data_IF_505118713411
#
_entry.id   IF_505118713411
#
_cell.length_a   1.000
_cell.length_b   1.000
_cell.length_c   1.000
_cell.angle_alpha   90.00
_cell.angle_beta   90.00
_cell.angle_gamma   90.00
#
_symmetry.space_group_name_H-M   'P 1'
#
loop_
_entity.id
_entity.type
_entity.pdbx_description
1 polymer ?
#
# COMPACT_ATOMS: atom_id res chain seq x y z
N UNK A 1 -19.59 1.03 17.21
CA UNK A 1 -20.67 1.26 16.46
C UNK A 1 -19.91 1.25 15.16
N UNK A 2 -18.95 2.07 14.61
CA UNK A 2 -18.53 2.35 13.38
C UNK A 2 -17.61 1.56 13.27
N UNK A 3 -16.64 1.04 14.31
CA UNK A 3 -15.65 -0.10 14.38
C UNK A 3 -16.27 -1.29 13.94
N UNK A 4 -17.20 -1.68 14.72
CA UNK A 4 -18.22 -2.84 14.84
C UNK A 4 -18.75 -3.12 13.01
N UNK A 5 -19.33 -2.20 12.82
CA UNK A 5 -19.92 -2.14 11.21
C UNK A 5 -18.59 -2.86 10.32
N UNK A 6 -17.19 -1.94 10.37
CA UNK A 6 -16.57 -2.33 9.37
C UNK A 6 -16.12 -3.19 9.45
N UNK A 7 -15.81 -3.57 10.59
CA UNK A 7 -15.28 -4.91 11.23
C UNK A 7 -16.12 -5.96 10.64
N UNK A 8 -17.19 -6.12 10.30
CA UNK A 8 -18.59 -7.32 10.34
C UNK A 8 -18.45 -6.99 8.70
N UNK A 9 -17.94 -6.10 8.00
CA UNK A 9 -18.61 -5.99 6.59
C UNK A 9 -18.39 -7.23 5.67
N UNK A 10 -18.82 -7.81 5.11
CA UNK A 10 -18.59 -8.81 3.86
C UNK A 10 -18.61 -8.26 2.81
N UNK A 11 -17.09 -8.28 2.10
CA UNK A 11 -16.86 -7.71 0.82
C UNK A 11 -17.76 -7.93 -0.30
N UNK A 12 -17.84 -9.70 -0.14
CA UNK A 12 -19.09 -9.96 -1.28
C UNK A 12 -20.33 -9.84 -1.05
N UNK A 13 -20.81 -8.88 -0.62
CA UNK A 13 -21.86 -8.55 -0.16
C UNK A 13 -21.99 -6.99 -0.67
N UNK A 14 -20.77 -6.21 -1.03
CA UNK A 14 -20.74 -4.89 -1.71
C UNK A 14 -21.34 -4.69 -3.00
N UNK A 15 -20.86 -5.92 -3.92
CA UNK A 15 -21.27 -5.89 -4.91
C UNK A 15 -20.54 -4.87 -6.07
N UNK A 16 -20.02 -5.28 -6.87
CA UNK A 16 -19.57 -4.75 -8.43
C UNK A 16 -18.31 -4.37 -7.77
N UNK A 17 -17.64 -4.54 -7.37
CA UNK A 17 -16.25 -4.67 -6.84
C UNK A 17 -16.08 -3.99 -8.11
N UNK A 18 -14.83 -3.08 -8.54
CA UNK A 18 -13.92 -2.61 -9.23
C UNK A 18 -12.79 -1.92 -8.31
N UNK A 19 -11.43 -1.30 -9.24
CA UNK A 19 -10.10 -1.10 -8.29
C UNK A 19 -10.81 0.45 -8.19
N UNK A 20 -11.72 1.75 -8.09
CA UNK A 20 -11.92 2.39 -7.42
C UNK A 20 -11.77 2.81 -6.15
N UNK A 21 -11.22 3.68 -5.50
CA UNK A 21 -11.71 4.15 -3.89
C UNK A 21 -13.46 3.17 -3.50
N UNK A 22 -13.11 2.95 -2.18
CA UNK A 22 -14.11 2.36 -2.39
C UNK A 22 -15.15 3.21 -1.08
N UNK A 23 -16.47 3.66 -1.49
CA UNK A 23 -16.94 4.40 -0.36
C UNK A 23 -17.11 4.50 1.18
N UNK A 24 -16.44 3.57 1.57
CA UNK A 24 -16.37 2.87 3.07
C UNK A 24 -15.07 3.74 3.64
N UNK A 25 -13.94 3.71 2.93
CA UNK A 25 -12.78 4.36 2.50
C UNK A 25 -12.78 5.95 2.98
N UNK A 26 -13.60 6.83 1.84
CA UNK A 26 -13.75 7.99 1.63
C UNK A 26 -14.62 8.35 3.06
N UNK A 27 -16.06 7.47 3.37
CA UNK A 27 -16.56 7.98 4.50
C UNK A 27 -16.32 7.79 6.04
N UNK A 28 -14.94 6.83 6.06
CA UNK A 28 -13.73 6.74 6.88
C UNK A 28 -13.22 7.74 7.20
N UNK A 29 -12.43 8.40 5.98
CA UNK A 29 -11.26 9.39 6.09
C UNK A 29 -11.81 10.92 5.98
N UNK A 30 -13.58 11.02 5.74
CA UNK A 30 -14.10 12.79 6.16
C UNK A 30 -14.16 12.29 7.48
N UNK A 31 -14.22 11.67 8.07
CA UNK A 31 -15.07 10.97 9.34
C UNK A 31 -13.84 11.34 10.24
N UNK A 32 -12.63 11.10 10.00
CA UNK A 32 -11.60 10.58 10.90
C UNK A 32 -11.21 11.90 10.98
N UNK A 33 -11.27 12.89 10.53
CA UNK A 33 -10.58 14.22 9.76
C UNK A 33 -11.39 15.13 10.26
N UNK A 34 -12.80 14.89 10.38
CA UNK A 34 -13.72 15.79 10.92
C UNK A 34 -13.88 15.91 12.86
N UNK A 35 -13.78 14.43 13.00
CA UNK A 35 -13.34 14.29 14.77
C UNK A 35 -12.17 14.71 15.01
N UNK A 36 -10.94 14.61 14.27
CA UNK A 36 -9.88 15.01 14.82
C UNK A 36 -9.65 16.62 14.83
N UNK A 37 -10.24 17.12 13.99
CA UNK A 37 -10.60 18.55 13.99
C UNK A 37 -11.62 19.02 15.70
N UNK A 38 -12.53 18.35 15.50
CA UNK A 38 -12.99 18.33 16.84
C UNK A 38 -12.25 18.80 18.21
N UNK A 39 -11.45 17.39 18.64
CA UNK A 39 -10.91 16.71 19.55
C UNK A 39 -9.64 17.81 19.16
N UNK A 40 -9.24 18.57 18.36
CA UNK A 40 -8.43 19.81 18.69
C UNK A 40 -8.97 20.99 19.88
N UNK A 41 -10.31 21.14 19.41
CA UNK A 41 -10.54 21.87 20.07
C UNK A 41 -11.07 21.68 21.80
N UNK A 42 -11.64 20.25 21.50
CA UNK A 42 -12.43 19.54 23.10
C UNK A 42 -11.83 18.08 23.12
N UNK A 43 -10.34 18.29 23.52
CA UNK A 43 -9.69 17.21 23.45
C UNK A 43 -10.22 15.75 24.52
N UNK A 44 -9.75 14.79 24.13
CA UNK A 44 -10.45 13.73 24.62
C UNK A 44 -9.98 12.38 23.90
N UNK A 45 -9.04 11.63 25.18
CA UNK A 45 -8.15 10.62 24.95
C UNK A 45 -8.87 9.55 23.87
N UNK A 46 -10.15 9.04 24.81
CA UNK A 46 -10.50 8.24 24.06
C UNK A 46 -11.37 8.52 22.87
N UNK A 47 -11.43 9.49 22.34
CA UNK A 47 -11.66 9.59 20.88
C UNK A 47 -10.62 9.07 19.89
N UNK A 48 -9.36 9.74 20.09
CA UNK A 48 -8.18 9.26 19.60
C UNK A 48 -7.86 7.32 19.55
N UNK A 49 -8.29 6.89 20.75
CA UNK A 49 -7.62 5.71 20.98
C UNK A 49 -9.30 4.71 20.31
N UNK A 50 -10.58 5.67 19.73
CA UNK A 50 -11.68 4.86 19.14
C UNK A 50 -11.41 5.28 17.79
N UNK A 51 -10.88 6.20 16.83
CA UNK A 51 -10.34 6.60 16.02
C UNK A 51 -8.81 5.45 15.10
N UNK A 52 -8.14 5.53 16.22
CA UNK A 52 -6.84 4.15 15.98
C UNK A 52 -7.61 2.75 16.23
N UNK A 53 -8.89 2.48 16.75
CA UNK A 53 -9.27 1.01 16.32
C UNK A 53 -9.66 1.08 15.39
N UNK A 54 -10.76 2.31 14.89
CA UNK A 54 -11.29 2.46 13.18
C UNK A 54 -10.38 1.82 12.08
N UNK A 55 -9.07 3.07 12.39
CA UNK A 55 -8.29 3.03 11.49
C UNK A 55 -8.02 1.52 10.94
N UNK A 56 -7.63 0.60 12.21
CA UNK A 56 -7.51 -0.92 11.87
C UNK A 56 -8.36 -1.81 11.22
N UNK A 57 -9.56 -1.62 11.50
CA UNK A 57 -10.72 -2.14 10.87
C UNK A 57 -10.69 -1.86 8.88
N UNK A 58 -10.61 -0.33 9.08
CA UNK A 58 -10.95 0.23 7.86
C UNK A 58 -9.57 -0.20 7.04
N UNK A 59 -8.21 -0.36 7.44
CA UNK A 59 -6.76 -1.29 6.94
C UNK A 59 -7.41 -2.56 6.71
N UNK A 60 -7.64 -3.47 7.62
CA UNK A 60 -8.20 -4.90 7.38
C UNK A 60 -9.42 -4.96 6.55
N UNK A 61 -10.04 -4.22 6.35
CA UNK A 61 -11.52 -3.81 5.67
C UNK A 61 -10.81 -4.01 3.62
N UNK A 62 -10.38 -3.32 3.65
CA UNK A 62 -9.40 -2.75 2.38
C UNK A 62 -8.45 -4.08 1.64
N UNK A 63 -7.77 -5.12 2.70
CA UNK A 63 -7.76 -5.93 2.71
C UNK A 63 -8.21 -7.29 2.02
N UNK A 64 -9.15 -7.00 2.81
CA UNK A 64 -10.33 -7.86 2.65
C UNK A 64 -11.04 -7.93 0.57
N UNK A 65 -10.91 -6.65 1.11
CA UNK A 65 -11.93 -6.15 -0.37
C UNK A 65 -11.09 -6.10 -1.47
N UNK A 66 -9.25 -6.40 -1.31
CA UNK A 66 -8.26 -6.50 -2.38
C UNK A 66 -8.54 -8.33 -2.84
N UNK A 67 -8.86 -8.85 -1.57
CA UNK A 67 -8.73 -10.31 -1.49
C UNK A 67 -9.59 -10.76 -2.67
N UNK A 68 -10.41 -10.68 -3.13
CA UNK A 68 -11.54 -10.50 -3.78
C UNK A 68 -11.31 -10.40 -5.33
N UNK A 69 -10.42 -10.13 -5.36
CA UNK A 69 -9.61 -9.44 -7.15
C UNK A 69 -8.76 -10.78 -7.42
N UNK A 70 -9.12 -11.72 -8.33
CA UNK A 70 -7.80 -12.81 -8.94
C UNK A 70 -6.84 -12.07 -9.09
N UNK A 71 -6.19 -11.45 -9.61
CA UNK A 71 -5.21 -10.75 -9.99
C UNK A 71 -4.17 -9.69 -9.49
N UNK A 72 -2.89 -10.01 -8.77
CA UNK A 72 -2.27 -9.43 -7.90
C UNK A 72 -1.87 -7.81 -8.26
N UNK A 73 -1.83 -7.61 -10.02
CA UNK A 73 -2.11 -6.52 -10.00
C UNK A 73 -3.60 -5.97 -9.90
N UNK A 74 -4.46 -6.25 -9.83
CA UNK A 74 -5.78 -5.65 -9.57
C UNK A 74 -5.97 -5.08 -7.84
N UNK A 75 -5.65 -6.54 -7.36
CA UNK A 75 -5.28 -6.10 -5.50
C UNK A 75 -4.55 -5.10 -5.32
N UNK A 76 -3.14 -4.65 -5.78
CA UNK A 76 -2.81 -3.72 -5.94
C UNK A 76 -3.03 -2.17 -6.25
N UNK A 77 -3.84 -2.48 -7.69
CA UNK A 77 -4.38 -0.91 -7.86
C UNK A 77 -5.38 -0.39 -7.11
N UNK A 78 -6.22 -1.70 -6.23
CA UNK A 78 -7.17 -1.28 -5.19
C UNK A 78 -6.62 -0.42 -4.08
N UNK A 79 -5.99 -1.11 -3.66
CA UNK A 79 -4.95 -1.11 -2.37
C UNK A 79 -4.48 0.62 -2.31
N UNK A 80 -3.63 0.50 -3.99
CA UNK A 80 -3.09 2.29 -3.85
C UNK A 80 -3.87 3.50 -4.28
N UNK A 81 -5.28 2.82 -4.96
CA UNK A 81 -5.94 3.56 -5.08
C UNK A 81 -7.03 4.26 -3.88
N UNK A 82 -7.26 2.98 -2.66
CA UNK A 82 -7.93 3.31 -1.43
C UNK A 82 -6.74 4.21 -0.86
N UNK A 83 -5.66 3.85 -0.69
CA UNK A 83 -4.70 4.63 0.30
C UNK A 83 -4.66 5.58 -0.29
N UNK A 84 -4.46 6.26 -1.62
CA UNK A 84 -3.90 7.87 -2.07
C UNK A 84 -5.18 8.31 -1.43
N UNK A 85 -5.98 7.94 -1.96
CA UNK A 85 -7.96 8.80 -2.08
C UNK A 85 -8.03 8.87 -0.70
N UNK A 86 -7.45 8.21 0.40
CA UNK A 86 -8.03 8.09 2.30
C UNK A 86 -6.53 9.56 2.22
N UNK A 87 -5.56 9.50 2.30
CA UNK A 87 -4.55 10.32 2.34
C UNK A 87 -4.99 11.44 1.91
N UNK A 88 -5.19 11.93 0.51
CA UNK A 88 -5.81 13.02 0.11
C UNK A 88 -6.36 13.89 0.89
N UNK A 89 -7.55 13.36 1.30
CA UNK A 89 -8.69 13.81 2.31
C UNK A 89 -7.80 13.39 3.64
N UNK A 90 -7.06 12.99 4.20
CA UNK A 90 -6.57 12.63 5.61
C UNK A 90 -5.33 14.07 5.26
N UNK A 91 -4.72 14.63 4.37
CA UNK A 91 -3.57 15.70 4.73
C UNK A 91 -4.63 16.66 4.20
N UNK A 92 -5.47 17.19 3.48
CA UNK A 92 -6.39 18.49 3.46
C UNK A 92 -6.61 18.94 5.08
N UNK A 93 -6.54 17.98 5.64
CA UNK A 93 -7.43 19.11 7.19
C UNK A 93 -6.48 18.25 8.27
N UNK A 94 -5.29 17.13 8.44
CA UNK A 94 -4.88 17.06 9.39
C UNK A 94 -3.21 17.74 9.30
N UNK A 95 -2.38 17.94 10.37
CA UNK A 95 -1.05 18.26 10.19
C UNK A 95 -0.48 17.06 9.25
N UNK A 96 0.89 17.23 8.62
CA UNK A 96 1.60 16.08 7.74
C UNK A 96 2.17 15.40 8.62
N UNK A 97 2.22 15.48 9.77
CA UNK A 97 2.82 14.44 10.30
C UNK A 97 1.90 13.78 11.54
N UNK A 98 1.12 13.21 11.12
CA UNK A 98 -0.06 12.83 12.06
C UNK A 98 0.65 10.99 11.64
N UNK A 99 0.23 10.39 12.62
CA UNK A 99 0.59 8.51 12.93
C UNK A 99 -0.21 8.03 12.08
N UNK A 100 -1.54 8.68 11.42
CA UNK A 100 -2.47 7.91 10.95
C UNK A 100 -1.88 8.35 9.28
N UNK A 101 -1.91 9.68 8.78
CA UNK A 101 -1.07 9.76 7.40
C UNK A 101 0.47 9.28 7.56
N UNK A 102 1.24 9.05 8.27
CA UNK A 102 2.42 7.98 8.13
C UNK A 102 2.26 6.99 7.92
N UNK A 103 1.12 6.21 8.73
CA UNK A 103 0.67 4.85 8.33
C UNK A 103 0.54 4.50 6.99
N UNK A 104 -0.48 5.13 6.50
CA UNK A 104 -1.16 5.32 4.75
C UNK A 104 -0.12 5.42 4.18
N UNK A 105 0.52 6.89 4.55
CA UNK A 105 1.89 6.77 3.54
C UNK A 105 2.94 5.31 3.40
N UNK A 106 3.17 5.02 4.36
CA UNK A 106 4.26 3.91 4.26
C UNK A 106 3.19 2.52 3.72
N UNK A 107 1.65 2.56 3.70
CA UNK A 107 1.09 1.68 3.07
C UNK A 107 1.06 1.69 1.26
N UNK A 108 1.02 2.84 0.84
CA UNK A 108 0.75 3.29 0.16
C UNK A 108 2.17 3.32 -0.83
N UNK A 109 3.06 3.73 -0.22
CA UNK A 109 4.50 3.44 -0.97
C UNK A 109 4.96 2.37 -0.76
N UNK A 110 4.62 1.32 0.31
CA UNK A 110 4.90 0.31 -0.11
C UNK A 110 4.17 -0.95 -1.25
N UNK A 111 2.81 -0.71 -1.32
CA UNK A 111 2.12 -1.25 -2.82
C UNK A 111 2.47 -0.56 -4.09
N UNK A 112 2.81 0.48 -3.79
CA UNK A 112 3.61 1.08 -5.06
C UNK A 112 4.49 0.40 -5.59
N UNK A 113 5.52 0.37 -4.84
CA UNK A 113 6.56 -0.31 -5.02
C UNK A 113 6.49 -1.81 -5.26
N UNK A 114 5.26 -2.29 -4.73
CA UNK A 114 5.23 -3.64 -4.86
C UNK A 114 4.55 -3.87 -6.35
N UNK A 115 3.67 -2.83 -6.99
CA UNK A 115 2.92 -3.03 -8.05
C UNK A 115 4.37 -2.44 -9.33
N UNK A 116 5.14 -1.49 -9.01
CA UNK A 116 6.35 -1.26 -9.68
C UNK A 116 6.78 -2.99 -9.94
N UNK A 117 6.97 -3.37 -9.30
CA UNK A 117 7.82 -4.91 -9.15
C UNK A 117 6.96 -6.10 -10.25
N UNK A 118 5.74 -6.05 -9.63
CA UNK A 118 4.54 -6.81 -10.28
C UNK A 118 4.75 -6.58 -11.82
N UNK A 119 5.15 -5.12 -11.86
CA UNK A 119 4.70 -5.21 -14.22
C UNK A 119 6.18 -5.10 -14.45
N UNK A 120 6.81 -4.98 -14.02
CA UNK A 120 8.57 -4.85 -14.30
C UNK A 120 9.36 -6.47 -14.30
N UNK A 121 8.25 -7.60 -13.29
CA UNK A 121 8.90 -8.48 -13.06
C UNK A 121 8.88 -8.90 -14.74
N UNK A 122 7.93 -9.37 -15.58
CA UNK A 122 7.94 -10.60 -16.90
C UNK A 122 8.87 -9.84 -17.92
N UNK A 123 8.59 -8.53 -18.56
CA UNK A 123 9.97 -7.96 -19.22
C UNK A 123 10.92 -7.64 -19.18
N UNK A 124 11.29 -7.56 -17.69
CA UNK A 124 12.80 -6.92 -17.51
C UNK A 124 13.41 -8.01 -15.64
N UNK A 125 12.76 -8.66 -15.39
CA UNK A 125 13.25 -9.56 -14.26
C UNK A 125 14.48 -9.94 -14.49
N UNK A 126 15.23 -10.48 -15.33
CA UNK A 126 16.21 -10.85 -15.50
C UNK A 126 17.50 -10.12 -15.54
N UNK A 127 17.16 -8.63 -15.96
CA UNK A 127 18.15 -7.38 -16.31
C UNK A 127 17.54 -6.79 -14.46
N UNK A 128 16.40 -6.28 -13.85
CA UNK A 128 16.37 -6.59 -12.35
C UNK A 128 17.64 -7.68 -11.33
N UNK A 129 17.30 -8.63 -11.81
CA UNK A 129 18.27 -9.65 -11.26
C UNK A 129 19.80 -9.76 -11.45
N UNK A 130 20.22 -9.14 -12.65
CA UNK A 130 21.69 -9.20 -13.06
C UNK A 130 22.12 -7.89 -12.52
N UNK A 131 21.68 -6.56 -12.43
CA UNK A 131 21.99 -5.21 -11.75
C UNK A 131 22.26 -5.99 -10.38
N UNK A 132 21.07 -6.20 -9.45
CA UNK A 132 21.18 -6.34 -8.18
C UNK A 132 22.48 -7.67 -7.95
N UNK A 133 22.47 -8.50 -8.70
CA UNK A 133 23.77 -9.36 -8.65
C UNK A 133 25.20 -8.50 -8.65
N UNK A 134 24.84 -7.53 -10.17
CA UNK A 134 26.38 -6.94 -10.02
C UNK A 134 26.80 -5.94 -8.87
N UNK A 135 25.47 -5.21 -8.32
CA UNK A 135 26.06 -4.24 -7.23
C UNK A 135 26.40 -4.94 -6.14
N UNK A 136 25.98 -6.04 -5.71
CA UNK A 136 26.30 -6.91 -4.73
C UNK A 136 27.61 -7.08 -4.98
N UNK A 137 28.24 -7.34 -6.02
CA UNK A 137 29.58 -8.08 -6.19
C UNK A 137 30.53 -6.68 -6.39
N UNK A 138 29.99 -5.67 -6.90
CA UNK A 138 31.02 -3.87 -6.69
C UNK A 138 30.83 -3.71 -5.17
N UNK A 139 30.08 -3.70 -4.61
CA UNK A 139 30.39 -3.51 -2.84
C UNK A 139 30.87 -4.33 -2.29
N UNK A 140 31.14 -5.71 -2.35
CA UNK A 140 32.30 -6.42 -1.83
C UNK A 140 33.43 -6.07 -2.52
N UNK A 141 33.71 -5.39 -3.39
CA UNK A 141 34.72 -5.51 -3.68
C UNK A 141 35.44 -6.23 -4.96
N UNK A 142 34.54 -7.31 -5.15
CA UNK A 142 34.42 -8.28 -6.36
C UNK A 142 34.04 -8.23 -7.97
N UNK A 143 34.03 -7.33 -8.62
CA UNK A 143 33.67 -6.43 -9.73
C UNK A 143 34.24 -7.24 -11.16
N UNK A 144 35.38 -8.24 -10.43
CA UNK A 144 36.13 -9.39 -11.73
C UNK A 144 35.49 -9.99 -12.01
N UNK A 145 34.54 -10.67 -11.15
CA UNK A 145 33.68 -12.12 -10.76
C UNK A 145 32.92 -11.62 -12.17
N UNK A 146 32.49 -10.06 -12.32
CA UNK A 146 31.33 -10.02 -13.53
C UNK A 146 32.02 -10.21 -14.86
N UNK A 147 33.04 -9.85 -15.08
CA UNK A 147 33.76 -10.35 -16.39
C UNK A 147 33.53 -11.65 -16.95
N UNK A 148 33.86 -12.80 -15.61
CA UNK A 148 33.82 -14.20 -16.00
C UNK A 148 32.37 -14.77 -16.99
N UNK A 149 31.29 -13.91 -16.02
CA UNK A 149 30.09 -14.27 -16.49
C UNK A 149 29.88 -13.82 -17.49
N UNK A 150 29.80 -12.73 -18.37
CA UNK A 150 29.60 -12.48 -19.88
C UNK A 150 30.21 -13.27 -20.86
N UNK A 151 31.30 -14.03 -20.93
CA UNK A 151 32.08 -14.98 -21.74
C UNK A 151 31.37 -16.70 -21.51
N UNK A 152 30.20 -16.34 -20.30
CA UNK A 152 29.47 -18.03 -20.59
C UNK A 152 28.21 -18.01 -20.73
N UNK A 153 27.23 -16.69 -20.38
CA UNK A 153 26.28 -17.13 -21.08
C UNK A 153 26.08 -16.25 -22.50
N UNK A 154 26.99 -16.11 -23.04
CA UNK A 154 27.42 -16.17 -24.96
C UNK A 154 27.35 -17.40 -25.42
N UNK A 155 28.09 -17.85 -24.54
CA UNK A 155 28.40 -19.78 -25.09
C UNK A 155 27.28 -20.32 -24.63
N UNK A 156 26.23 -20.51 -23.78
CA UNK A 156 24.95 -21.04 -23.36
C UNK A 156 23.76 -21.01 -24.25
N UNK A 157 23.72 -20.32 -25.41
CA UNK A 157 22.87 -19.54 -26.06
C UNK A 157 22.02 -20.45 -26.05
N UNK A 158 21.00 -20.86 -25.60
CA UNK A 158 19.54 -21.90 -25.79
C UNK A 158 18.56 -21.64 -24.29
#
# INVERSE_FOLDING_TARGET
MNVQSVRSTDPQRLGGLDTRPHYITCRYAEFSSALVSINQTIPNERTLQLLGQLQVEVENFVLQVAAEFSSRKEQLVLLINNYDMMLGVLMEREAEDSKEVESFQQLLNARTQEFIEELLSPPFGGLVAFVKEAEGLIERGQADRLRGEEGMRLLSGT
#
